data_IF_396683519300
#
_entry.id   IF_396683519300
#
_cell.length_a   1.000
_cell.length_b   1.000
_cell.length_c   1.000
_cell.angle_alpha   90.00
_cell.angle_beta   90.00
_cell.angle_gamma   90.00
#
_symmetry.space_group_name_H-M   'P 1'
#
loop_
_entity.id
_entity.type
_entity.pdbx_description
1 polymer ?
#
# COMPACT_ATOMS: atom_id res chain seq x y z
N UNK A 1 -29.71 9.85 8.15
CA UNK A 1 -30.17 9.45 6.86
C UNK A 1 -28.97 9.59 5.50
N UNK A 2 -29.37 10.62 4.81
CA UNK A 2 -28.42 10.52 4.05
C UNK A 2 -26.96 10.88 4.22
N UNK A 3 -26.54 11.71 5.20
CA UNK A 3 -24.82 11.23 5.18
C UNK A 3 -24.26 9.95 5.42
N UNK A 4 -25.02 9.30 6.22
CA UNK A 4 -24.42 8.08 6.53
C UNK A 4 -24.47 6.71 5.19
N UNK A 5 -25.55 7.38 4.78
CA UNK A 5 -25.80 6.05 3.00
C UNK A 5 -24.58 7.01 2.11
N UNK A 6 -24.27 8.16 2.14
CA UNK A 6 -23.38 9.16 0.89
C UNK A 6 -21.95 8.29 1.73
N UNK A 7 -21.84 8.60 2.96
CA UNK A 7 -20.46 7.42 3.93
C UNK A 7 -20.40 6.24 3.07
N UNK A 8 -21.37 5.55 3.23
CA UNK A 8 -21.64 3.89 2.48
C UNK A 8 -21.10 3.86 1.13
N UNK A 9 -21.66 5.01 0.32
CA UNK A 9 -21.69 5.02 -1.32
C UNK A 9 -20.02 5.45 -1.47
N UNK A 10 -19.80 6.15 -1.08
CA UNK A 10 -18.39 7.01 -1.23
C UNK A 10 -16.71 6.06 -0.53
N UNK A 11 -17.65 5.11 0.66
CA UNK A 11 -16.27 4.01 0.56
C UNK A 11 -16.03 3.12 -0.45
N UNK A 12 -16.40 3.31 -1.54
CA UNK A 12 -15.89 2.57 -2.73
C UNK A 12 -14.82 3.37 -3.54
N UNK A 13 -14.51 4.55 -2.97
CA UNK A 13 -13.35 5.56 -3.94
C UNK A 13 -12.23 4.89 -3.15
N UNK A 14 -11.44 4.27 -3.09
CA UNK A 14 -9.92 3.95 -2.45
C UNK A 14 -8.94 5.60 -2.41
N UNK A 15 -9.02 6.49 -2.23
CA UNK A 15 -8.12 7.90 -2.76
C UNK A 15 -6.53 7.72 -2.22
N UNK A 16 -6.66 6.49 -0.75
CA UNK A 16 -5.05 6.63 -0.80
C UNK A 16 -4.45 4.94 -0.89
N UNK A 17 -3.27 5.05 -1.22
CA UNK A 17 -2.71 3.45 -1.76
C UNK A 17 -1.44 3.28 -0.75
N UNK A 18 -1.02 2.42 -0.99
CA UNK A 18 0.58 2.05 0.03
C UNK A 18 0.96 0.79 -0.94
N UNK A 19 2.42 0.91 -1.20
CA UNK A 19 2.96 0.03 -2.30
C UNK A 19 4.15 -0.05 -1.34
N UNK A 20 4.68 -1.26 -1.20
CA UNK A 20 6.35 -1.71 -1.22
C UNK A 20 7.31 -1.09 -2.21
N UNK A 21 8.45 -1.05 -2.02
CA UNK A 21 9.28 -0.84 -3.12
C UNK A 21 10.76 -1.65 -2.21
N UNK A 22 10.97 -3.04 -3.22
CA UNK A 22 11.99 -3.72 -2.31
C UNK A 22 13.62 -3.88 -3.60
N UNK A 23 14.40 -3.25 -2.98
CA UNK A 23 15.83 -3.53 -3.75
C UNK A 23 16.45 -4.84 -3.81
N UNK A 24 15.93 -5.00 -5.12
CA UNK A 24 17.04 -6.85 -5.49
C UNK A 24 17.90 -6.64 -6.39
N UNK A 25 19.86 -6.58 -5.31
CA UNK A 25 20.89 -6.95 -6.06
C UNK A 25 21.20 -8.12 -7.11
N UNK A 26 21.74 -8.34 -7.50
CA UNK A 26 21.78 -9.33 -8.53
C UNK A 26 22.24 -10.61 -7.55
N UNK A 27 21.78 -11.83 -8.12
CA UNK A 27 21.94 -13.04 -7.47
C UNK A 27 21.26 -12.94 -6.76
N UNK A 28 20.25 -12.35 -5.66
CA UNK A 28 19.61 -12.36 -4.48
C UNK A 28 17.86 -13.26 -4.56
N UNK A 29 17.92 -14.20 -4.11
CA UNK A 29 16.97 -15.37 -4.70
C UNK A 29 16.45 -15.75 -3.45
N UNK A 30 16.47 -15.13 -1.87
CA UNK A 30 15.47 -15.52 -0.19
C UNK A 30 15.41 -13.92 0.06
N UNK A 31 14.01 -14.24 0.49
CA UNK A 31 13.73 -13.04 1.22
C UNK A 31 13.97 -12.47 2.27
N UNK A 32 15.01 -13.00 2.50
CA UNK A 32 16.22 -12.63 3.74
C UNK A 32 17.34 -11.58 3.44
N UNK A 33 17.89 -12.33 2.28
CA UNK A 33 18.37 -11.49 1.37
C UNK A 33 17.85 -9.96 0.82
N UNK A 34 16.44 -9.73 0.43
CA UNK A 34 15.98 -8.68 -0.15
C UNK A 34 15.67 -7.81 0.85
N UNK A 35 15.08 -8.15 2.10
CA UNK A 35 14.93 -7.46 3.02
C UNK A 35 16.07 -7.16 3.63
N UNK A 36 17.32 -7.82 3.82
CA UNK A 36 18.67 -7.61 4.56
C UNK A 36 19.02 -6.27 3.95
N UNK A 37 18.87 -5.67 2.74
CA UNK A 37 19.69 -5.09 2.01
C UNK A 37 19.56 -3.18 2.91
N UNK A 38 20.62 -2.72 3.28
CA UNK A 38 20.80 -1.76 4.15
C UNK A 38 21.26 -0.23 3.52
N UNK A 39 21.83 -0.35 1.93
CA UNK A 39 22.26 0.79 1.14
C UNK A 39 21.66 1.17 -0.10
N UNK A 40 21.69 2.35 -0.03
CA UNK A 40 20.67 3.02 -1.50
C UNK A 40 21.54 3.79 -2.41
N UNK A 41 22.00 2.56 -3.71
CA UNK A 41 22.96 2.80 -4.60
C UNK A 41 22.51 4.39 -5.58
N UNK A 42 23.00 4.95 -6.07
CA UNK A 42 22.72 6.75 -7.04
C UNK A 42 21.27 5.82 -8.30
N UNK A 43 21.23 4.15 -8.23
CA UNK A 43 20.54 4.15 -9.51
C UNK A 43 19.26 4.11 -8.63
N UNK A 44 19.25 3.43 -7.81
CA UNK A 44 18.19 3.52 -6.74
C UNK A 44 17.36 4.70 -6.30
N UNK A 45 18.27 5.27 -5.41
CA UNK A 45 17.96 6.79 -5.37
C UNK A 45 17.45 7.48 -6.60
N UNK A 46 17.93 7.46 -8.05
CA UNK A 46 17.06 8.36 -9.09
C UNK A 46 15.51 7.59 -8.98
N UNK A 47 15.55 6.17 -9.01
CA UNK A 47 14.35 5.45 -9.66
C UNK A 47 13.67 5.73 -8.41
N UNK A 48 13.95 6.07 -6.63
CA UNK A 48 12.89 6.79 -5.44
C UNK A 48 12.21 7.72 -6.35
N UNK A 49 13.02 8.79 -6.59
CA UNK A 49 12.88 10.17 -6.92
C UNK A 49 11.37 9.89 -8.35
N UNK A 50 11.85 9.13 -9.16
CA UNK A 50 10.39 9.23 -10.37
C UNK A 50 9.50 8.34 -9.42
N UNK A 51 9.49 7.83 -8.48
CA UNK A 51 7.87 7.76 -7.35
C UNK A 51 7.77 8.74 -6.85
N UNK A 52 8.53 9.81 -6.46
CA UNK A 52 7.26 10.41 -5.75
C UNK A 52 8.82 11.51 -4.69
N UNK A 53 8.46 12.24 -4.01
CA UNK A 53 8.97 13.46 -2.72
C UNK A 53 9.53 12.19 -1.55
N UNK A 54 11.17 12.33 -1.35
CA UNK A 54 11.79 12.01 -0.20
C UNK A 54 10.90 12.89 1.21
N UNK A 55 10.29 12.61 1.76
CA UNK A 55 9.41 13.15 2.90
C UNK A 55 10.22 12.85 4.35
N UNK A 56 9.76 13.62 5.11
CA UNK A 56 10.53 13.04 6.53
C UNK A 56 8.91 12.32 7.41
N UNK A 57 9.20 11.73 8.05
CA UNK A 57 7.93 11.47 8.56
C UNK A 57 7.37 12.02 10.18
N UNK A 58 8.59 12.67 10.84
CA UNK A 58 8.24 12.98 11.90
C UNK A 58 7.18 14.19 11.76
N UNK A 59 6.09 14.42 11.94
CA UNK A 59 4.70 15.13 12.08
C UNK A 59 4.06 15.41 10.77
N UNK A 60 4.52 14.49 10.10
CA UNK A 60 4.16 14.31 8.45
C UNK A 60 2.55 14.29 8.48
N UNK A 61 1.87 15.20 8.23
CA UNK A 61 0.34 15.19 7.48
C UNK A 61 -0.40 14.81 6.52
N UNK A 62 0.39 14.24 5.97
CA UNK A 62 -0.12 13.22 4.86
C UNK A 62 -0.69 11.68 4.86
N UNK A 63 -1.33 10.78 4.16
CA UNK A 63 -1.91 9.71 3.71
C UNK A 63 -0.41 8.88 4.57
N UNK A 64 -0.37 8.17 5.91
CA UNK A 64 0.92 7.87 6.25
C UNK A 64 1.21 6.42 6.15
N UNK A 65 0.40 5.57 5.52
CA UNK A 65 0.35 4.04 4.59
C UNK A 65 0.47 2.82 5.95
N UNK A 66 0.49 3.36 6.98
CA UNK A 66 1.00 2.67 7.98
C UNK A 66 1.98 3.08 9.02
N UNK A 67 2.87 4.02 8.79
CA UNK A 67 4.50 4.11 9.22
C UNK A 67 3.97 5.09 10.77
N UNK A 68 5.05 5.51 11.39
CA UNK A 68 5.06 5.82 12.43
C UNK A 68 5.80 7.79 12.46
N UNK A 69 4.52 8.49 12.25
CA UNK A 69 4.95 9.86 12.34
C UNK A 69 4.87 10.24 13.65
N UNK A 70 5.24 9.45 15.00
CA UNK A 70 5.25 10.42 15.97
C UNK A 70 6.61 10.49 16.36
N UNK A 71 7.01 8.83 17.10
CA UNK A 71 7.73 8.16 17.37
C UNK A 71 9.43 7.69 16.57
N UNK A 72 9.11 7.80 15.27
CA UNK A 72 9.90 7.35 14.35
C UNK A 72 10.16 5.73 14.47
N UNK A 73 9.49 5.14 14.97
CA UNK A 73 9.74 3.64 14.85
C UNK A 73 9.70 2.79 14.11
N UNK A 74 9.39 3.84 12.72
CA UNK A 74 8.89 3.00 11.40
C UNK A 74 9.93 3.82 10.19
N UNK A 75 11.28 4.66 10.72
CA UNK A 75 12.43 4.97 10.12
C UNK A 75 11.96 6.80 9.87
N UNK A 76 13.08 7.42 9.99
CA UNK A 76 12.77 8.76 9.41
C UNK A 76 12.04 9.61 8.30
N UNK A 77 12.52 8.76 7.37
CA UNK A 77 11.98 9.19 6.28
C UNK A 77 11.24 8.20 5.12
N UNK A 78 10.49 8.51 3.83
CA UNK A 78 10.01 7.78 3.40
C UNK A 78 9.89 8.29 2.06
N UNK A 79 8.88 7.72 1.12
CA UNK A 79 8.69 7.98 -0.21
C UNK A 79 7.42 8.23 -0.37
N UNK A 80 6.70 9.77 -0.78
CA UNK A 80 5.43 9.97 -0.64
C UNK A 80 5.39 10.25 -1.95
N UNK A 81 3.96 10.41 -2.30
CA UNK A 81 3.46 11.44 -3.54
C UNK A 81 1.60 11.47 -3.73
N UNK A 82 1.35 12.69 -4.23
CA UNK A 82 -0.25 12.95 -4.94
C UNK A 82 -0.19 12.63 -6.38
N UNK A 83 -0.97 11.62 -6.80
CA UNK A 83 -1.02 11.25 -7.83
C UNK A 83 -2.80 11.07 -8.93
N UNK A 84 -2.91 12.25 -9.24
CA UNK A 84 -4.23 11.78 -9.50
C UNK A 84 -5.38 12.13 -8.62
N UNK A 85 -4.93 13.11 -7.66
CA UNK A 85 -5.53 13.58 -6.23
C UNK A 85 -5.94 11.73 -5.46
N UNK A 86 -4.97 11.06 -5.89
CA UNK A 86 -4.66 10.11 -4.66
C UNK A 86 -3.43 9.98 -3.99
N UNK A 87 -3.46 9.70 -3.12
CA UNK A 87 -2.20 9.70 -1.98
C UNK A 87 -1.80 8.38 -1.67
N UNK A 88 -0.32 8.17 -2.56
CA UNK A 88 0.45 7.28 -2.56
C UNK A 88 1.71 7.39 -1.31
N UNK A 89 1.64 6.44 -0.71
CA UNK A 89 2.81 6.04 0.45
C UNK A 89 3.93 4.75 0.39
N UNK A 90 4.98 5.10 0.29
CA UNK A 90 5.61 3.97 -0.75
C UNK A 90 6.29 3.32 0.74
N UNK A 91 5.96 2.01 1.13
CA UNK A 91 7.47 1.17 2.14
C UNK A 91 8.81 0.86 1.62
N UNK A 92 9.02 1.94 0.95
CA UNK A 92 10.93 1.42 0.99
C UNK A 92 11.60 0.40 2.06
N UNK A 93 12.09 -0.52 1.58
CA UNK A 93 12.57 -1.55 2.03
C UNK A 93 13.89 -1.30 3.08
N UNK A 94 15.21 -0.43 1.84
CA UNK A 94 15.90 0.76 2.86
C UNK A 94 15.58 1.90 3.61
N UNK A 95 14.63 2.37 3.54
CA UNK A 95 14.06 3.39 4.37
C UNK A 95 13.40 3.27 5.61
N UNK A 96 13.29 1.51 5.62
CA UNK A 96 12.16 1.30 7.17
C UNK A 96 13.50 0.40 7.98
N UNK A 97 13.64 0.37 9.36
CA UNK A 97 14.39 -0.01 9.98
C UNK A 97 14.81 -1.42 9.95
N UNK A 98 16.28 -1.34 9.67
CA UNK A 98 17.16 -2.60 10.24
C UNK A 98 17.48 -2.52 11.56
N UNK A 99 17.19 -4.22 11.84
CA UNK A 99 17.32 -4.75 12.90
C UNK A 99 18.68 -5.92 12.97
N UNK A 100 19.34 -5.36 13.62
CA UNK A 100 20.35 -6.63 13.18
C UNK A 100 20.46 -7.96 14.23
N UNK A 101 20.94 -8.74 13.57
CA UNK A 101 20.39 -10.05 14.05
C UNK A 101 19.10 -11.02 13.70
N UNK A 102 18.02 -9.88 13.42
CA UNK A 102 16.77 -10.61 12.73
C UNK A 102 16.90 -10.18 11.43
N UNK A 103 17.14 -12.24 11.04
CA UNK A 103 17.96 -12.71 9.56
C UNK A 103 16.13 -12.48 8.78
N UNK A 104 14.91 -12.69 9.39
CA UNK A 104 13.61 -12.23 8.41
C UNK A 104 13.36 -10.64 8.92
N UNK A 105 14.07 -9.65 9.38
CA UNK A 105 13.73 -7.84 9.09
C UNK A 105 12.15 -7.94 9.29
N UNK A 106 11.64 -8.54 10.54
CA UNK A 106 10.25 -8.26 10.65
C UNK A 106 9.89 -7.34 10.49
N UNK A 107 10.43 -5.71 10.65
CA UNK A 107 9.95 -4.66 10.68
C UNK A 107 9.66 -4.42 9.64
N UNK A 108 10.72 -4.87 8.81
CA UNK A 108 10.15 -4.44 7.31
C UNK A 108 9.20 -5.34 6.46
N UNK A 109 9.45 -6.71 6.98
CA UNK A 109 8.18 -7.49 6.46
C UNK A 109 6.51 -7.31 7.18
N UNK A 110 6.68 -6.60 8.08
CA UNK A 110 5.43 -6.14 9.10
C UNK A 110 4.96 -4.97 7.73
N UNK A 111 5.39 -4.30 7.36
CA UNK A 111 5.26 -3.31 6.35
C UNK A 111 4.67 -3.53 4.90
N UNK A 112 5.40 -4.23 4.40
CA UNK A 112 6.22 -4.30 3.02
C UNK A 112 5.31 -5.40 2.79
N UNK A 113 5.43 -6.67 3.45
CA UNK A 113 4.59 -7.64 3.56
C UNK A 113 3.25 -7.69 4.01
N UNK A 114 2.55 -6.87 4.20
CA UNK A 114 0.94 -6.57 4.35
C UNK A 114 0.59 -5.45 3.27
N UNK A 115 1.10 -5.27 2.15
CA UNK A 115 0.99 -4.35 0.79
C UNK A 115 0.45 -5.45 0.08
N UNK A 116 -0.34 -5.07 -0.49
CA UNK A 116 -1.08 -5.85 -1.73
C UNK A 116 -0.15 -6.13 -2.86
N UNK A 117 0.62 -5.13 -3.34
CA UNK A 117 1.18 -4.49 -4.61
C UNK A 117 2.61 -3.70 -4.12
N UNK A 118 3.81 -4.54 -4.93
CA UNK A 118 5.26 -3.88 -4.55
C UNK A 118 5.96 -3.63 -5.76
N UNK A 119 6.40 -2.70 -5.87
CA UNK A 119 7.52 -2.38 -7.01
C UNK A 119 9.21 -3.09 -6.39
N UNK A 120 9.77 -3.99 -7.55
CA UNK A 120 10.98 -4.70 -7.35
C UNK A 120 12.20 -3.81 -8.19
N UNK A 121 12.84 -2.94 -7.65
CA UNK A 121 13.89 -2.56 -8.33
C UNK A 121 15.16 -3.34 -8.45
N UNK A 122 15.74 -3.63 -9.61
CA UNK A 122 17.22 -4.09 -9.80
C UNK A 122 17.95 -3.11 -11.19
N UNK A 123 19.21 -3.48 -10.81
CA UNK A 123 20.16 -2.66 -11.07
C UNK A 123 20.73 -3.83 -12.78
N UNK A 124 21.03 -5.19 -12.52
CA UNK A 124 21.34 -5.99 -12.91
C UNK A 124 19.85 -7.26 -13.07
N UNK A 125 19.63 -7.79 -14.05
CA UNK A 125 18.77 -9.00 -14.60
C UNK A 125 18.66 -9.90 -13.39
N UNK A 126 18.37 -10.04 -12.43
CA UNK A 126 17.72 -10.98 -11.23
C UNK A 126 16.62 -12.14 -11.42
N UNK A 127 16.39 -13.32 -11.94
CA UNK A 127 15.15 -13.77 -11.47
C UNK A 127 14.57 -13.58 -10.24
N UNK A 128 13.07 -13.45 -10.68
CA UNK A 128 12.03 -12.58 -8.78
C UNK A 128 10.77 -13.83 -9.60
N UNK A 129 10.42 -14.50 -8.42
CA UNK A 129 8.93 -14.72 -8.95
C UNK A 129 8.54 -15.13 -7.48
N UNK A 130 6.94 -14.54 -7.48
CA UNK A 130 6.38 -14.12 -6.46
C UNK A 130 6.35 -15.36 -5.06
N UNK A 131 7.17 -16.10 -5.28
CA UNK A 131 6.86 -16.91 -4.07
C UNK A 131 8.34 -17.10 -3.22
N UNK A 132 9.00 -16.02 -3.71
CA UNK A 132 10.50 -15.69 -2.71
C UNK A 132 9.41 -15.00 -1.52
N UNK A 133 8.63 -14.22 -1.57
CA UNK A 133 7.83 -13.52 -0.26
C UNK A 133 7.39 -14.12 0.14
N UNK A 134 7.11 -14.56 1.06
CA UNK A 134 6.19 -15.10 1.92
C UNK A 134 5.26 -14.07 3.00
N UNK A 135 4.43 -14.19 1.88
CA UNK A 135 3.21 -12.70 1.89
C UNK A 135 2.04 -13.76 2.00
N UNK A 136 0.67 -13.13 2.95
CA UNK A 136 -0.81 -13.28 2.47
C UNK A 136 -1.10 -12.51 1.63
N UNK A 137 -0.57 -10.86 1.16
CA UNK A 137 -1.34 -9.95 1.04
C UNK A 137 -0.48 -9.64 -0.02
N UNK A 138 0.87 -9.63 -0.23
CA UNK A 138 1.34 -9.62 -1.96
C UNK A 138 1.07 -10.44 -2.79
N UNK A 139 0.12 -9.73 -3.67
CA UNK A 139 -0.49 -10.41 -5.12
C UNK A 139 0.03 -10.27 -6.49
N UNK A 140 0.97 -8.83 -6.21
CA UNK A 140 1.41 -8.24 -7.84
C UNK A 140 2.39 -7.81 -7.24
N UNK A 141 3.72 -7.66 -8.78
CA UNK A 141 4.73 -7.07 -7.87
C UNK A 141 5.22 -6.46 -9.84
N UNK A 142 5.50 -5.22 -9.87
CA UNK A 142 5.95 -4.73 -10.91
C UNK A 142 7.58 -4.93 -10.67
N UNK A 143 8.21 -5.48 -11.63
CA UNK A 143 9.55 -4.95 -11.62
C UNK A 143 10.47 -3.90 -12.26
N UNK A 144 11.05 -3.21 -11.95
CA UNK A 144 11.84 -2.37 -12.83
C UNK A 144 13.37 -2.74 -12.75
N UNK A 145 14.14 -2.82 -13.79
CA UNK A 145 15.38 -3.43 -13.99
C UNK A 145 15.49 -1.89 -14.96
N UNK A 146 16.69 -1.32 -14.36
CA UNK A 146 17.48 -0.33 -14.75
C UNK A 146 18.35 -0.73 -15.55
N UNK A 147 19.03 0.27 -16.86
CA UNK A 147 19.69 0.34 -17.86
C UNK A 147 20.59 1.61 -17.70
N UNK A 148 21.41 2.02 -18.02
CA UNK A 148 22.55 3.45 -18.25
C UNK A 148 21.87 4.04 -17.06
N UNK A 149 22.13 3.69 -15.32
CA UNK A 149 21.43 4.68 -14.64
C UNK A 149 22.33 5.99 -14.48
N UNK A 150 21.87 6.99 -13.98
CA UNK A 150 22.39 8.28 -13.52
C UNK A 150 23.31 8.98 -14.67
N UNK A 151 22.56 7.92 -15.65
CA UNK A 151 22.79 9.00 -17.19
C UNK A 151 21.41 9.68 -17.92
N UNK A 152 21.73 10.77 -18.93
CA UNK A 152 21.10 11.12 -19.65
C UNK A 152 20.17 10.19 -21.14
N UNK A 153 20.59 8.68 -20.91
CA UNK A 153 20.35 7.60 -21.46
C UNK A 153 19.80 6.48 -20.54
N UNK A 154 19.30 6.85 -19.23
CA UNK A 154 18.55 6.19 -18.13
C UNK A 154 17.27 5.43 -19.07
N UNK A 155 17.34 4.15 -18.91
CA UNK A 155 16.14 3.19 -19.55
C UNK A 155 15.45 2.41 -18.16
N UNK A 156 14.38 1.89 -18.19
CA UNK A 156 13.68 0.86 -17.24
C UNK A 156 13.15 -0.03 -18.24
N UNK A 157 13.63 -1.57 -17.98
CA UNK A 157 12.74 -2.72 -18.73
C UNK A 157 11.97 -2.90 -17.68
N UNK A 158 10.76 -2.75 -17.95
CA UNK A 158 9.55 -3.41 -16.44
C UNK A 158 8.83 -4.50 -16.65
N UNK A 159 8.49 -5.43 -16.32
CA UNK A 159 8.11 -6.65 -16.23
C UNK A 159 7.03 -6.83 -15.21
N UNK A 160 6.04 -7.39 -15.45
CA UNK A 160 4.92 -7.78 -14.19
C UNK A 160 4.71 -9.30 -13.82
N UNK A 161 4.60 -9.66 -12.58
CA UNK A 161 4.44 -11.12 -12.09
C UNK A 161 3.50 -10.83 -10.94
N UNK A 162 2.60 -11.54 -10.86
CA UNK A 162 1.30 -11.94 -10.01
C UNK A 162 1.07 -13.27 -9.76
N UNK A 163 0.00 -13.22 -8.99
CA UNK A 163 -0.27 -14.75 -8.30
C UNK A 163 -1.39 -15.11 -9.86
N UNK A 164 -1.40 -16.16 -9.79
CA UNK A 164 -2.54 -17.18 -10.71
C UNK A 164 -4.33 -16.16 -10.92
N UNK A 165 -4.66 -15.57 -9.87
CA UNK A 165 -5.69 -15.78 -9.85
C UNK A 165 -6.04 -13.69 -9.50
N UNK A 166 -5.13 -13.27 -10.40
CA UNK A 166 -4.90 -11.76 -10.23
C UNK A 166 -4.69 -11.46 -11.83
N UNK A 167 -6.51 -10.92 -12.22
CA UNK A 167 -7.18 -10.45 -13.38
C UNK A 167 -5.62 -9.37 -13.98
N UNK A 168 -5.70 -9.77 -15.25
CA UNK A 168 -4.55 -8.73 -16.32
C UNK A 168 -5.23 -7.11 -15.74
N UNK A 169 -4.26 -6.41 -15.90
CA UNK A 169 -4.36 -4.98 -15.32
C UNK A 169 -3.69 -3.96 -16.75
N UNK A 170 -4.14 -3.05 -16.42
CA UNK A 170 -3.11 -2.10 -17.88
C UNK A 170 -2.79 -1.35 -16.64
N UNK A 171 -1.92 -0.22 -17.63
CA UNK A 171 -1.72 0.24 -18.74
C UNK A 171 -0.76 -1.08 -19.47
N UNK A 172 -0.88 -1.20 -20.32
CA UNK A 172 -0.26 -2.67 -21.27
C UNK A 172 1.06 -1.82 -21.19
N UNK A 173 2.16 -3.65 -21.34
CA UNK A 173 3.21 -3.24 -21.56
C UNK A 173 3.68 -2.12 -22.69
N UNK A 174 4.53 -1.61 -23.41
CA UNK A 174 4.88 -1.47 -24.83
C UNK A 174 5.72 -2.69 -25.66
N UNK A 175 6.10 -2.47 -26.24
CA UNK A 175 6.89 -3.91 -27.75
C UNK A 175 7.92 -2.94 -28.28
N UNK A 176 9.04 -3.01 -27.36
CA UNK A 176 9.81 -3.76 -25.88
C UNK A 176 9.33 -2.86 -24.91
N UNK A 177 9.34 -3.51 -23.67
CA UNK A 177 8.94 -3.07 -22.58
C UNK A 177 9.78 -2.52 -21.68
N UNK A 178 9.99 -1.46 -22.40
CA UNK A 178 10.90 -0.18 -21.88
C UNK A 178 10.68 1.13 -22.00
N UNK A 179 11.24 1.87 -20.85
CA UNK A 179 10.68 3.19 -20.82
C UNK A 179 11.55 4.40 -20.53
N UNK A 180 12.23 5.11 -21.15
CA UNK A 180 13.15 6.11 -21.08
C UNK A 180 12.75 7.07 -19.33
N UNK A 181 13.26 7.30 -18.42
CA UNK A 181 13.56 8.15 -17.61
C UNK A 181 12.41 9.72 -17.80
N UNK A 182 11.27 9.81 -17.52
CA UNK A 182 10.47 11.01 -17.57
C UNK A 182 9.38 10.29 -16.98
N UNK A 183 8.67 12.01 -17.22
CA UNK A 183 7.25 11.72 -16.80
C UNK A 183 6.05 10.40 -17.31
N UNK A 184 6.31 10.43 -18.36
CA UNK A 184 5.88 9.36 -19.19
C UNK A 184 5.59 7.92 -18.32
N UNK A 185 7.04 7.28 -18.26
CA UNK A 185 7.61 6.41 -17.18
C UNK A 185 7.02 6.63 -15.83
N UNK A 186 6.84 7.98 -15.21
CA UNK A 186 6.40 7.78 -13.93
C UNK A 186 4.87 7.69 -13.83
N UNK A 187 4.02 8.34 -14.69
CA UNK A 187 2.60 8.10 -15.38
C UNK A 187 2.18 6.81 -15.37
N UNK A 188 3.08 5.92 -16.07
CA UNK A 188 3.00 4.88 -16.66
C UNK A 188 3.10 4.09 -15.30
N UNK A 189 3.72 4.10 -14.35
CA UNK A 189 4.10 3.13 -13.15
C UNK A 189 2.99 3.60 -12.25
N UNK A 190 3.03 4.62 -11.93
CA UNK A 190 1.87 4.76 -10.41
C UNK A 190 0.39 3.97 -11.49
N UNK A 191 0.39 4.38 -12.27
CA UNK A 191 -1.09 3.80 -12.94
C UNK A 191 -0.83 2.59 -12.79
N UNK A 192 0.24 1.96 -12.81
CA UNK A 192 0.43 0.65 -13.44
C UNK A 192 -0.23 0.19 -11.86
N UNK A 193 0.62 0.48 -10.63
CA UNK A 193 0.69 0.02 -9.78
C UNK A 193 -1.00 0.02 -9.10
N UNK A 194 -1.43 1.30 -9.22
CA UNK A 194 -2.68 1.56 -8.70
C UNK A 194 -3.95 0.02 -9.38
N UNK A 195 -3.67 0.14 -11.26
CA UNK A 195 -4.59 -0.65 -11.35
C UNK A 195 -3.83 -2.41 -11.18
N UNK A 196 -2.77 -2.78 -10.38
CA UNK A 196 -2.53 -3.89 -9.88
C UNK A 196 -3.06 -4.34 -8.26
N UNK A 197 -3.50 -3.44 -7.81
CA UNK A 197 -3.71 -3.73 -6.51
C UNK A 197 -5.56 -3.53 -6.76
N UNK A 198 -6.32 -3.07 -7.85
CA UNK A 198 -7.34 -2.84 -7.60
C UNK A 198 -7.65 -4.18 -8.87
N UNK A 199 -6.76 -5.00 -9.22
CA UNK A 199 -6.91 -5.91 -10.04
C UNK A 199 -6.86 -6.95 -9.00
N UNK A 200 -6.00 -7.04 -7.91
CA UNK A 200 -5.52 -7.43 -7.02
C UNK A 200 -7.30 -7.55 -5.79
N UNK A 201 -8.27 -6.81 -5.43
CA UNK A 201 -9.25 -7.04 -5.04
C UNK A 201 -10.43 -7.51 -5.25
N UNK A 202 -9.76 -8.35 -7.23
CA UNK A 202 -11.08 -8.83 -7.85
C UNK A 202 -10.39 -10.19 -7.75
N UNK A 203 -9.34 -10.90 -6.73
CA UNK A 203 -8.79 -11.89 -6.67
C UNK A 203 -9.56 -13.06 -5.52
N UNK A 204 -9.66 -13.88 -5.67
CA UNK A 204 -10.79 -14.92 -4.60
C UNK A 204 -10.53 -14.55 -3.26
N UNK A 205 -9.13 -14.14 -2.83
CA UNK A 205 -9.11 -14.09 -1.15
C UNK A 205 -9.39 -12.83 -1.00
N UNK A 206 -9.42 -11.94 -1.59
CA UNK A 206 -9.50 -10.62 -1.59
C UNK A 206 -10.69 -10.01 -1.60
N UNK A 207 -11.57 -10.94 -2.50
CA UNK A 207 -12.92 -10.22 -2.81
C UNK A 207 -14.11 -11.04 -1.21
N UNK A 208 -13.49 -12.20 -0.94
CA UNK A 208 -14.31 -12.89 0.29
C UNK A 208 -14.06 -12.02 1.36
N UNK A 209 -11.98 -11.10 1.59
CA UNK A 209 -12.52 -10.39 2.20
C UNK A 209 -13.13 -9.08 2.53
N UNK A 210 -13.38 -8.30 1.48
CA UNK A 210 -14.13 -7.25 1.07
C UNK A 210 -15.75 -7.84 1.12
N UNK A 211 -16.10 -8.64 0.73
CA UNK A 211 -16.92 -8.79 0.90
C UNK A 211 -17.76 -9.02 2.48
N UNK A 212 -16.89 -9.57 3.51
CA UNK A 212 -17.32 -9.70 4.83
C UNK A 212 -16.83 -8.23 5.20
N UNK A 213 -16.12 -7.53 4.96
CA UNK A 213 -16.40 -6.19 5.35
C UNK A 213 -17.40 -5.37 5.18
N UNK A 214 -17.36 -5.63 3.78
CA UNK A 214 -18.96 -4.17 3.54
C UNK A 214 -19.90 -4.87 4.05
N UNK A 215 -20.10 -6.53 4.46
CA UNK A 215 -21.27 -7.02 5.30
C UNK A 215 -21.20 -6.80 6.46
N UNK A 216 -19.90 -6.03 7.58
CA UNK A 216 -19.82 -5.63 8.79
C UNK A 216 -20.22 -4.56 8.83
N UNK A 217 -20.22 -3.95 7.90
CA UNK A 217 -20.29 -2.42 7.42
C UNK A 217 -21.67 -2.04 7.43
N UNK A 218 -22.24 -2.30 5.82
CA UNK A 218 -23.87 -2.79 6.08
C UNK A 218 -24.87 -3.09 7.42
N UNK A 219 -24.14 -4.11 8.22
CA UNK A 219 -25.19 -4.10 9.31
C UNK A 219 -24.77 -3.64 10.05
N UNK A 220 -23.55 -2.63 10.73
CA UNK A 220 -23.38 -1.72 11.87
C UNK A 220 -24.38 -0.68 11.02
N UNK A 221 -24.40 0.27 9.61
CA UNK A 221 -25.29 0.91 9.33
C UNK A 221 -26.58 0.93 9.44
N UNK A 222 -27.09 -0.51 9.37
CA UNK A 222 -28.45 -0.68 9.73
C UNK A 222 -29.17 -0.19 10.94
N UNK A 223 -28.31 -0.84 12.46
CA UNK A 223 -28.30 -1.12 13.49
C UNK A 223 -28.01 0.47 13.64
N UNK A 224 -27.26 1.26 13.29
CA UNK A 224 -27.54 2.98 13.29
C UNK A 224 -28.40 3.53 13.20
N UNK A 225 -28.52 2.97 12.01
CA UNK A 225 -30.46 3.91 11.32
C UNK A 225 -31.32 3.32 12.07
N UNK A 226 -31.34 1.91 12.65
CA UNK A 226 -32.47 1.68 13.09
C UNK A 226 -32.73 2.10 14.35
N UNK A 227 -31.46 2.12 15.43
CA UNK A 227 -31.78 2.91 16.43
C UNK A 227 -31.98 4.41 16.62
N UNK A 228 -31.31 5.50 15.51
CA UNK A 228 -31.98 6.80 15.22
C UNK A 228 -33.45 6.96 14.83
N UNK A 229 -33.87 5.70 13.95
CA UNK A 229 -35.89 5.80 13.52
C UNK A 229 -36.46 5.02 14.90
N UNK A 230 -35.71 4.59 15.82
CA UNK A 230 -36.51 3.99 17.00
C UNK A 230 -37.11 5.52 18.44
N UNK A 231 -35.34 6.09 18.17
CA UNK A 231 -35.05 7.29 19.40
C UNK A 231 -36.04 8.11 18.49
N UNK A 232 -36.36 8.81 16.80
CA UNK A 232 -36.95 9.61 16.40
C UNK A 232 -38.96 9.76 16.81
N UNK A 233 -39.37 8.46 17.15
CA UNK A 233 -40.39 7.89 17.18
C UNK A 233 -40.68 7.86 18.50
N UNK A 234 -39.74 7.79 19.56
CA UNK A 234 -40.52 8.56 20.53
C UNK A 234 -40.65 6.87 21.48
N UNK A 235 -39.57 6.02 20.77
CA UNK A 235 -40.21 4.18 21.17
C UNK A 235 -38.84 3.94 22.28
N UNK A 236 -37.64 4.72 22.70
CA UNK A 236 -37.39 4.52 23.85
C UNK A 236 -36.89 4.32 25.15
N UNK A 237 -36.79 3.13 24.97
CA UNK A 237 -37.26 2.48 26.69
C UNK A 237 -37.36 3.48 27.93
N UNK A 238 -38.72 3.49 28.21
CA UNK A 238 -38.35 4.03 29.87
C UNK A 238 -37.71 3.17 30.77
N UNK A 239 -36.33 3.52 30.82
CA UNK A 239 -35.75 2.94 32.06
C UNK A 239 -34.30 2.97 32.78
N UNK A 240 -33.96 3.48 33.68
CA UNK A 240 -32.68 3.73 33.87
C UNK A 240 -32.00 5.20 33.48
N UNK A 241 -32.23 6.72 34.78
CA UNK A 241 -30.83 7.21 34.94
C UNK A 241 -29.63 6.70 35.78
N UNK A 242 -28.55 7.10 35.50
CA UNK A 242 -27.08 7.53 36.11
C UNK A 242 -26.48 6.27 36.40
N UNK A 243 -25.75 5.88 35.34
CA UNK A 243 -24.23 5.50 35.81
C UNK A 243 -23.32 5.52 34.45
N UNK A 244 -22.64 5.87 33.95
CA UNK A 244 -20.74 5.80 33.70
C UNK A 244 -20.09 6.79 32.79
N UNK A 245 -19.75 8.07 33.33
CA UNK A 245 -18.69 8.68 32.42
C UNK A 245 -17.34 7.46 32.01
N UNK A 246 -16.98 8.34 30.87
CA UNK A 246 -15.69 7.78 30.22
C UNK A 246 -15.76 6.53 29.23
N UNK A 247 -15.68 6.83 27.85
CA UNK A 247 -15.31 5.76 27.17
C UNK A 247 -16.13 6.41 25.43
N UNK A 248 -14.88 7.07 24.62
CA UNK A 248 -14.22 6.84 23.36
C UNK A 248 -15.62 6.84 22.23
N UNK A 249 -16.01 8.41 22.10
CA UNK A 249 -15.97 8.97 20.42
C UNK A 249 -15.15 8.47 19.58
N UNK A 250 -15.45 7.58 18.63
CA UNK A 250 -14.03 7.68 17.27
C UNK A 250 -13.07 6.81 17.64
N UNK A 251 -13.26 5.78 16.33
CA UNK A 251 -12.57 5.05 16.30
C UNK A 251 -12.74 3.49 15.21
N UNK A 252 -14.18 3.27 15.21
CA UNK A 252 -13.82 1.96 14.17
C UNK A 252 -13.71 2.29 12.76
N UNK A 253 -13.90 3.86 12.13
CA UNK A 253 -13.51 3.84 11.04
C UNK A 253 -12.23 4.02 10.68
N UNK A 254 -11.58 3.87 11.84
CA UNK A 254 -9.61 4.35 12.25
C UNK A 254 -8.95 2.72 12.04
N UNK A 255 -9.84 1.70 12.30
CA UNK A 255 -9.24 0.62 12.51
C UNK A 255 -8.97 -0.28 11.40
N UNK A 256 -10.43 -0.25 10.07
CA UNK A 256 -10.08 -0.80 9.39
C UNK A 256 -9.11 -0.24 8.04
N UNK A 257 -8.17 0.90 8.62
CA UNK A 257 -7.35 1.40 7.40
C UNK A 257 -6.12 -0.08 7.60
N UNK A 258 -6.26 -0.40 8.92
CA UNK A 258 -4.92 -0.97 10.01
C UNK A 258 -5.15 -2.81 9.18
N UNK A 259 -5.65 -2.78 8.14
CA UNK A 259 -5.63 -4.68 7.38
C UNK A 259 -5.22 -4.72 6.35
#
# INVERSE_FOLDING_TARGET
>A
GSQLIVAYDEHEVNNTFKFGVIYQKFGQTSEEELFGNNEETPAFKEFLSILGDNIELQDFKGFRGGLDVSHGQTGSESVFTVFRQREIMFHVSTKLPFTEGDVQQLQRKRHIGNDIVAAVFQEEATPFVPDMIASNFLHAYVLVQVENPCTEHTTYKVSVTAREDVPPFGPPLPNPAVFKKGPEFRDFLLTKLINAENACYKSDKFAKLEGRTRAALLDNLHDELHRQSQATLGLGQAGEEDKLENGGHGGLLESFKWW
#
